data_IF_432731838101
#
_entry.id   IF_432731838101
#
_cell.length_a   1.000
_cell.length_b   1.000
_cell.length_c   1.000
_cell.angle_alpha   90.00
_cell.angle_beta   90.00
_cell.angle_gamma   90.00
#
_symmetry.space_group_name_H-M   'P 1'
#
loop_
_entity.id
_entity.type
_entity.pdbx_description
1 polymer ?
#
# COMPACT_ATOMS: atom_id res chain seq x y z
N UNK A 1 -2.71 -19.51 -8.95
CA UNK A 1 -3.88 -18.76 -8.28
C UNK A 1 -3.92 -17.36 -8.73
N UNK A 2 -4.15 -17.09 -9.84
CA UNK A 2 -4.22 -15.89 -10.57
C UNK A 2 -4.32 -14.47 -9.87
N UNK A 3 -3.88 -13.57 -10.08
CA UNK A 3 -4.58 -11.74 -9.24
C UNK A 3 -5.37 -11.54 -9.34
N UNK A 4 -6.54 -12.23 -10.28
CA UNK A 4 -7.76 -11.91 -9.86
C UNK A 4 -8.43 -12.68 -9.06
N UNK A 5 -8.04 -13.62 -9.18
CA UNK A 5 -8.81 -14.68 -7.94
C UNK A 5 -8.76 -14.41 -7.10
N UNK A 6 -7.26 -13.65 -6.46
CA UNK A 6 -6.61 -13.38 -5.03
C UNK A 6 -7.40 -11.93 -4.80
N UNK A 7 -7.89 -10.76 -5.67
CA UNK A 7 -8.46 -10.17 -5.59
C UNK A 7 -9.63 -10.09 -5.41
N UNK A 8 -10.19 -10.70 -6.09
CA UNK A 8 -11.67 -11.39 -5.73
C UNK A 8 -11.99 -12.09 -4.43
N UNK A 9 -11.16 -12.87 -4.22
CA UNK A 9 -11.03 -13.35 -2.36
C UNK A 9 -10.69 -12.49 -1.21
N UNK A 10 -10.17 -11.37 -1.72
CA UNK A 10 -10.06 -10.03 -0.49
C UNK A 10 -10.77 -9.14 -0.41
N UNK A 11 -11.46 -8.68 -1.97
CA UNK A 11 -12.06 -7.71 -2.04
C UNK A 11 -13.76 -7.95 -2.21
N UNK A 12 -14.26 -9.27 -2.13
CA UNK A 12 -15.79 -9.47 -2.49
C UNK A 12 -15.78 -10.23 -0.82
N UNK A 13 -17.32 -9.61 -0.64
CA UNK A 13 -18.15 -10.75 0.38
C UNK A 13 -18.61 -11.89 -0.16
N UNK A 14 -17.80 -12.91 0.59
CA UNK A 14 -18.07 -14.08 0.41
C UNK A 14 -19.63 -14.43 1.13
N UNK A 15 -20.14 -15.18 -0.20
CA UNK A 15 -21.06 -15.51 0.55
C UNK A 15 -21.17 -16.67 1.19
N UNK A 16 -22.13 -16.29 2.78
CA UNK A 16 -22.61 -17.28 3.91
C UNK A 16 -23.50 -18.23 4.11
N UNK A 17 -24.64 -18.19 2.32
CA UNK A 17 -25.48 -18.98 2.21
C UNK A 17 -25.43 -19.07 0.63
N UNK A 18 -25.84 -20.39 -0.08
CA UNK A 18 -25.85 -20.18 -1.39
C UNK A 18 -26.93 -18.51 -2.39
N UNK A 19 -28.11 -18.43 -1.28
CA UNK A 19 -28.71 -17.40 -2.03
C UNK A 19 -28.39 -16.08 -1.64
N UNK A 20 -26.91 -15.62 -0.87
CA UNK A 20 -26.49 -14.80 -0.95
C UNK A 20 -25.74 -14.02 -1.89
N UNK A 21 -25.94 -12.84 -2.52
CA UNK A 21 -25.03 -12.53 -4.29
C UNK A 21 -23.47 -12.10 -3.48
N UNK A 22 -22.58 -12.73 -4.39
CA UNK A 22 -21.31 -12.32 -4.12
C UNK A 22 -21.40 -10.28 -4.29
N UNK A 23 -20.80 -9.66 -3.21
CA UNK A 23 -20.71 -8.13 -3.52
C UNK A 23 -19.39 -7.73 -3.12
N UNK A 24 -18.62 -6.85 -4.30
CA UNK A 24 -17.81 -6.12 -3.94
C UNK A 24 -17.65 -5.25 -2.39
N UNK A 25 -16.57 -5.54 -1.93
CA UNK A 25 -16.17 -4.89 -0.15
C UNK A 25 -16.48 -3.15 -0.23
N UNK A 26 -15.66 -3.22 -1.49
CA UNK A 26 -15.36 -1.56 -1.14
C UNK A 26 -16.08 -1.54 -3.50
N UNK A 27 -16.67 0.08 -3.47
CA UNK A 27 -17.34 0.21 -5.01
C UNK A 27 -16.04 0.70 -5.67
N UNK A 28 -14.87 1.10 -4.90
CA UNK A 28 -13.77 1.41 -5.81
C UNK A 28 -12.69 0.15 -5.80
N UNK A 29 -13.32 -1.12 -5.35
CA UNK A 29 -12.33 -2.51 -6.09
C UNK A 29 -12.97 -2.90 -6.76
N UNK A 30 -14.42 -3.33 -7.18
CA UNK A 30 -15.42 -3.22 -8.36
C UNK A 30 -14.97 -2.15 -9.55
N UNK A 31 -14.55 -1.27 -9.03
CA UNK A 31 -14.01 -0.06 -10.26
C UNK A 31 -12.95 -0.49 -11.27
N UNK A 32 -11.90 -0.68 -9.93
CA UNK A 32 -10.75 -1.70 -10.72
C UNK A 32 -10.70 -2.43 -11.43
N UNK A 33 -11.57 -3.34 -10.68
CA UNK A 33 -11.71 -4.94 -11.41
C UNK A 33 -11.93 -4.64 -12.71
N UNK A 34 -13.17 -3.91 -12.87
CA UNK A 34 -14.38 -4.02 -13.75
C UNK A 34 -13.10 -3.19 -15.28
N UNK A 35 -12.11 -2.01 -15.01
CA UNK A 35 -11.45 -1.50 -15.98
C UNK A 35 -10.46 -2.58 -16.25
N UNK A 36 -9.73 -3.38 -15.28
CA UNK A 36 -9.11 -4.32 -15.66
C UNK A 36 -9.17 -5.05 -16.65
N UNK A 37 -10.42 -5.90 -15.99
CA UNK A 37 -11.10 -6.74 -17.19
C UNK A 37 -11.55 -5.86 -18.57
N UNK A 38 -12.12 -5.04 -18.72
CA UNK A 38 -11.88 -3.95 -20.02
C UNK A 38 -10.30 -4.03 -20.54
N UNK A 39 -9.79 -3.91 -19.96
CA UNK A 39 -8.30 -3.63 -20.71
C UNK A 39 -7.62 -4.90 -21.02
N UNK A 40 -7.85 -6.19 -20.27
CA UNK A 40 -7.33 -7.68 -20.50
C UNK A 40 -8.21 -7.88 -22.14
N UNK A 41 -9.51 -7.55 -22.34
CA UNK A 41 -10.55 -8.01 -23.39
C UNK A 41 -9.48 -7.24 -24.62
N UNK A 42 -9.39 -5.75 -24.25
CA UNK A 42 -8.68 -4.41 -25.56
C UNK A 42 -7.63 -5.56 -25.74
N UNK A 43 -6.44 -5.78 -24.73
CA UNK A 43 -5.26 -6.51 -25.00
C UNK A 43 -5.27 -7.33 -26.17
N UNK A 44 -6.27 -8.83 -25.76
CA UNK A 44 -6.65 -9.59 -26.21
C UNK A 44 -6.87 -9.47 -28.25
N UNK A 45 -7.93 -8.23 -28.29
CA UNK A 45 -8.52 -8.09 -29.19
C UNK A 45 -7.31 -7.46 -29.96
N UNK A 46 -6.42 -6.66 -29.55
CA UNK A 46 -5.59 -6.19 -30.49
C UNK A 46 -4.33 -7.21 -30.44
N UNK A 47 -4.15 -8.24 -29.86
CA UNK A 47 -3.25 -9.31 -30.37
C UNK A 47 -3.81 -10.19 -31.96
N UNK A 48 -2.99 -10.20 -32.85
CA UNK A 48 -2.96 -10.59 -33.71
C UNK A 48 -3.52 -12.98 -33.05
N UNK A 49 -4.40 -13.29 -33.60
CA UNK A 49 -4.66 -14.74 -32.99
C UNK A 49 -3.16 -15.29 -33.68
N UNK A 50 -3.36 -16.47 -32.66
CA UNK A 50 -1.94 -17.47 -32.35
C UNK A 50 -2.22 -18.48 -33.71
N UNK A 51 -1.04 -19.22 -34.36
CA UNK A 51 -1.04 -19.93 -35.26
C UNK A 51 -2.31 -20.73 -35.16
N UNK A 52 -2.70 -21.49 -33.93
CA UNK A 52 -3.72 -22.35 -34.03
C UNK A 52 -5.33 -21.48 -34.10
N UNK A 53 -5.50 -19.32 -33.86
CA UNK A 53 -6.54 -19.17 -34.21
C UNK A 53 -6.94 -18.79 -33.04
N UNK A 54 -6.58 -18.70 -31.62
CA UNK A 54 -6.94 -18.65 -30.82
C UNK A 54 -6.25 -17.46 -30.07
N UNK A 55 -7.31 -16.73 -29.27
CA UNK A 55 -6.87 -15.40 -28.68
C UNK A 55 -5.80 -15.27 -27.84
N UNK A 56 -4.62 -14.71 -28.08
CA UNK A 56 -3.44 -14.63 -27.60
C UNK A 56 -3.47 -13.89 -26.16
N UNK A 57 -3.60 -14.54 -24.78
CA UNK A 57 -3.85 -14.16 -23.31
C UNK A 57 -2.73 -13.58 -23.28
N UNK A 58 -2.56 -12.32 -22.52
CA UNK A 58 -2.05 -11.77 -21.54
C UNK A 58 -0.97 -12.78 -21.29
N UNK A 59 0.74 -12.26 -20.64
CA UNK A 59 1.33 -12.69 -19.93
C UNK A 59 1.35 -11.92 -18.73
N UNK A 60 1.92 -12.83 -17.92
CA UNK A 60 1.38 -13.04 -15.59
C UNK A 60 2.43 -11.45 -16.19
N UNK A 61 3.28 -10.83 -16.90
CA UNK A 61 3.87 -9.42 -16.49
C UNK A 61 2.68 -7.85 -17.26
N UNK A 62 1.92 -8.44 -18.29
CA UNK A 62 1.31 -7.99 -19.20
C UNK A 62 0.05 -7.43 -18.31
N UNK A 63 -0.44 -8.55 -17.61
CA UNK A 63 -1.59 -8.59 -16.78
C UNK A 63 -1.32 -7.90 -15.26
N UNK A 64 -0.02 -7.77 -14.74
CA UNK A 64 0.45 -6.73 -13.69
C UNK A 64 0.99 -5.50 -14.13
N UNK A 65 1.44 -5.61 -15.32
CA UNK A 65 1.17 -3.90 -15.79
C UNK A 65 0.03 -3.23 -15.59
N UNK A 66 -0.83 -3.45 -16.19
CA UNK A 66 -2.35 -3.40 -16.10
C UNK A 66 -3.64 -3.23 -15.25
N UNK A 67 -2.71 -4.21 -14.74
CA UNK A 67 -3.51 -3.92 -13.13
C UNK A 67 -2.89 -2.83 -12.71
N UNK A 68 -1.66 -2.88 -12.71
CA UNK A 68 -0.94 -1.50 -11.51
C UNK A 68 -1.34 0.40 -12.43
N UNK A 69 -1.06 -0.02 -13.86
CA UNK A 69 -1.75 1.28 -14.67
C UNK A 69 -3.67 1.73 -14.19
N UNK A 70 -4.45 0.84 -14.11
CA UNK A 70 -5.70 0.86 -13.91
C UNK A 70 -5.93 0.96 -12.31
N UNK A 71 -5.23 0.36 -11.30
CA UNK A 71 -5.09 0.78 -10.16
C UNK A 71 -4.91 1.89 -9.71
N UNK A 72 -4.36 2.58 -10.27
CA UNK A 72 -4.01 4.19 -10.36
C UNK A 72 -2.70 4.65 -9.43
N UNK A 73 -1.61 3.68 -10.27
CA UNK A 73 0.07 3.16 -9.46
C UNK A 73 -0.16 3.43 -7.71
N UNK A 74 1.60 3.30 -7.23
CA UNK A 74 1.27 3.27 -5.90
C UNK A 74 0.77 4.71 -5.24
N UNK A 75 -0.43 4.79 -5.16
CA UNK A 75 -0.32 6.21 -4.18
C UNK A 75 -0.42 5.45 -2.66
N UNK A 76 0.80 6.05 -2.11
CA UNK A 76 1.19 5.76 -1.19
C UNK A 76 2.14 4.69 -1.17
N UNK A 77 3.09 4.06 -1.94
CA UNK A 77 3.72 2.62 -1.99
C UNK A 77 2.74 1.81 -2.42
N UNK A 78 1.73 1.52 -2.28
CA UNK A 78 0.67 0.79 -2.28
C UNK A 78 -0.34 0.98 -3.52
N UNK A 79 -0.46 -0.33 -3.92
CA UNK A 79 -1.42 -0.57 -5.31
C UNK A 79 -2.50 -1.31 -4.76
N UNK A 80 -3.39 -1.04 -4.91
CA UNK A 80 -4.89 -1.54 -4.65
C UNK A 80 -5.16 -2.89 -5.25
N UNK A 81 -4.83 -3.61 -4.52
CA UNK A 81 -5.14 -4.92 -4.82
C UNK A 81 -3.76 -5.93 -4.63
N UNK A 82 -2.33 -5.19 -4.72
CA UNK A 82 -1.15 -5.62 -5.18
C UNK A 82 -0.84 -6.17 -3.29
N UNK A 83 -0.71 -7.63 -3.38
CA UNK A 83 -0.16 -8.01 -1.93
C UNK A 83 1.18 -7.28 -2.26
N UNK A 84 1.28 -6.90 -0.91
CA UNK A 84 2.66 -6.46 -0.62
C UNK A 84 4.02 -6.86 -0.31
N UNK A 85 4.13 -8.53 -0.72
CA UNK A 85 5.19 -8.97 -1.12
C UNK A 85 5.76 -9.37 -2.48
N UNK A 86 4.87 -8.41 -3.77
CA UNK A 86 5.80 -8.41 -5.00
C UNK A 86 6.00 -6.87 -4.63
N UNK A 87 5.30 -5.85 -4.51
CA UNK A 87 5.40 -4.47 -4.15
C UNK A 87 7.02 -3.82 -3.98
N UNK A 88 7.83 -4.77 -2.78
CA UNK A 88 9.13 -4.29 -1.73
C UNK A 88 9.94 -3.90 -3.01
N UNK A 89 9.98 -4.49 -4.08
CA UNK A 89 11.04 -4.68 -5.22
C UNK A 89 10.92 -3.63 -6.09
N UNK A 90 9.92 -3.24 -6.74
CA UNK A 90 9.93 -2.45 -8.24
C UNK A 90 10.60 -1.50 -8.05
N UNK A 91 10.17 -0.57 -6.97
CA UNK A 91 10.20 0.95 -7.38
C UNK A 91 11.29 1.91 -5.92
N UNK A 92 12.43 0.79 -4.77
CA UNK A 92 12.90 1.72 -4.00
C UNK A 92 13.94 2.43 -4.97
N UNK A 93 13.54 3.73 -5.58
CA UNK A 93 13.88 4.88 -5.92
C UNK A 93 13.87 5.59 -4.50
N UNK A 94 13.49 5.02 -3.69
CA UNK A 94 13.19 5.53 -2.21
C UNK A 94 14.28 5.27 -1.03
N UNK A 95 15.62 5.02 -1.41
CA UNK A 95 16.49 4.87 -0.01
C UNK A 95 16.38 5.99 0.48
N UNK A 96 15.20 6.07 2.19
CA UNK A 96 15.04 6.58 2.58
C UNK A 96 14.09 6.81 3.86
N UNK A 97 13.36 5.81 3.43
CA UNK A 97 12.00 4.90 4.46
C UNK A 97 12.42 3.65 4.88
N UNK A 98 13.03 3.89 6.35
CA UNK A 98 13.79 2.79 6.64
C UNK A 98 12.44 1.73 6.60
N UNK A 99 13.34 0.29 6.35
CA UNK A 99 12.50 -0.88 7.16
C UNK A 99 11.75 -0.80 8.44
N UNK A 100 10.79 -1.21 8.62
CA UNK A 100 10.32 -1.60 9.69
C UNK A 100 11.19 -2.20 11.27
N UNK A 101 12.35 -2.56 10.43
CA UNK A 101 13.24 -2.75 11.46
C UNK A 101 14.57 -1.96 12.08
N UNK A 102 14.15 -0.83 11.69
CA UNK A 102 14.81 0.40 12.14
C UNK A 102 13.93 0.78 13.91
N UNK A 103 12.82 -0.38 14.24
CA UNK A 103 12.39 0.20 15.72
C UNK A 103 13.46 -0.89 16.10
N UNK A 104 14.20 -1.53 15.91
CA UNK A 104 15.00 -2.68 16.78
C UNK A 104 15.71 -2.36 16.83
N UNK A 105 16.57 -1.19 16.53
CA UNK A 105 17.94 -0.46 16.97
C UNK A 105 17.66 1.05 17.17
N UNK A 106 16.99 1.49 18.28
CA UNK A 106 16.56 2.29 19.14
C UNK A 106 17.11 1.95 20.46
N UNK A 107 17.72 1.57 20.64
CA UNK A 107 18.93 0.94 21.59
C UNK A 107 17.98 1.90 23.11
N UNK A 108 17.82 0.95 24.24
CA UNK A 108 16.92 1.73 25.14
C UNK A 108 17.97 2.81 26.07
N UNK A 109 19.26 2.85 26.11
CA UNK A 109 20.13 3.31 26.27
C UNK A 109 19.81 5.06 25.74
N UNK A 110 19.52 5.21 24.37
CA UNK A 110 19.32 5.99 23.61
C UNK A 110 18.20 6.90 24.08
N UNK A 111 16.93 5.99 24.01
CA UNK A 111 16.04 6.38 24.26
C UNK A 111 15.83 7.18 25.86
N UNK A 112 16.51 6.66 26.27
CA UNK A 112 16.95 7.04 28.51
C UNK A 112 17.32 8.05 28.16
N UNK A 113 18.36 8.47 27.42
CA UNK A 113 19.08 9.59 27.35
C UNK A 113 18.13 10.95 26.74
N UNK A 114 17.81 10.50 26.02
CA UNK A 114 16.95 11.73 25.16
C UNK A 114 15.63 11.74 26.21
N UNK A 115 15.15 11.12 27.37
CA UNK A 115 14.05 11.45 27.96
C UNK A 115 14.52 12.03 29.21
N UNK A 116 15.91 11.98 29.61
CA UNK A 116 16.80 12.61 30.62
C UNK A 116 16.74 14.06 29.78
N UNK A 117 17.46 14.33 28.88
CA UNK A 117 17.88 15.56 28.26
C UNK A 117 16.36 16.35 27.89
N UNK A 118 15.40 15.40 27.48
CA UNK A 118 14.01 16.48 27.43
C UNK A 118 13.25 16.89 28.39
N UNK A 119 13.26 16.21 29.80
CA UNK A 119 12.84 16.55 31.10
C UNK A 119 14.00 17.20 32.08
N UNK A 120 14.94 17.68 31.66
CA UNK A 120 15.85 18.83 31.85
C UNK A 120 15.43 19.82 31.63
N UNK A 121 15.47 19.80 30.19
CA UNK A 121 15.09 21.11 29.28
C UNK A 121 13.77 21.60 29.70
N UNK A 122 12.86 20.76 29.82
CA UNK A 122 11.86 21.06 30.77
C UNK A 122 11.16 21.68 32.09
N UNK A 123 12.08 21.41 33.02
CA UNK A 123 12.29 22.22 34.00
C UNK A 123 13.20 22.98 34.03
N UNK A 124 13.90 23.31 32.99
CA UNK A 124 14.86 24.82 33.01
C UNK A 124 14.19 25.73 32.42
N UNK A 125 12.82 25.60 31.25
CA UNK A 125 12.28 26.34 30.83
C UNK A 125 11.49 26.43 31.85
N UNK A 126 10.48 26.06 32.57
CA UNK A 126 9.59 26.42 33.62
C UNK A 126 10.74 27.35 34.71
N UNK A 127 11.24 26.87 35.21
CA UNK A 127 12.60 27.48 36.23
C UNK A 127 12.82 28.97 35.49
N UNK A 128 13.00 28.93 34.07
CA UNK A 128 13.43 30.73 33.12
C UNK A 128 12.01 31.38 33.78
N UNK A 129 10.97 30.66 33.20
CA UNK A 129 9.64 31.62 33.10
C UNK A 129 9.44 32.18 34.46
N UNK A 130 9.34 31.32 35.71
CA UNK A 130 9.33 31.67 36.69
C UNK A 130 10.35 32.69 37.04
N UNK A 131 11.34 33.02 36.87
CA UNK A 131 12.49 34.16 36.94
C UNK A 131 12.08 35.14 36.07
N UNK A 132 11.43 35.02 34.88
CA UNK A 132 10.75 36.14 33.77
C UNK A 132 9.24 36.96 34.71
N UNK A 133 8.58 36.28 35.19
CA UNK A 133 7.32 36.37 36.12
C UNK A 133 8.33 37.55 37.26
N UNK A 134 9.25 36.48 37.94
CA UNK A 134 10.09 37.88 38.99
C UNK A 134 10.37 39.21 38.67
N UNK A 135 10.46 39.65 37.22
CA UNK A 135 11.01 40.50 36.87
C UNK A 135 10.39 41.54 36.16
N UNK A 136 8.79 40.95 36.09
CA UNK A 136 7.75 41.78 35.60
C UNK A 136 6.64 42.47 36.41
N UNK A 137 7.01 42.09 37.84
CA UNK A 137 6.27 42.32 39.15
C UNK A 137 6.67 43.39 39.47
#
# INVERSE_FOLDING_TARGET
MNQDELFKETHIVKKKKETDQERWIEGRASTVHGRFTAEVEEFIRSQPPNESGEPIQPSDEDAERMWTETAGGPKWGKVCGLLTKKFHRYKCGMQGIGTSSQAEQLDGEILSAMWETMTKLTSELEAAKEREKLRDA
#
